data_IF_912782132492
#
_entry.id   IF_912782132492
#
_cell.length_a   1.000
_cell.length_b   1.000
_cell.length_c   1.000
_cell.angle_alpha   90.00
_cell.angle_beta   90.00
_cell.angle_gamma   90.00
#
_symmetry.space_group_name_H-M   'P 1'
#
loop_
_entity.id
_entity.type
_entity.pdbx_description
1 polymer ?
#
# COMPACT_ATOMS: atom_id res chain seq x y z
N UNK A 1 22.50 -3.79 -22.73
CA UNK A 1 23.58 -3.54 -23.22
C UNK A 1 24.15 -3.92 -24.31
N UNK A 2 23.71 -2.98 -25.13
CA UNK A 2 24.82 -3.33 -26.16
C UNK A 2 24.80 -1.61 -26.74
N UNK A 3 26.25 -1.25 -26.77
CA UNK A 3 26.49 0.07 -26.84
C UNK A 3 26.86 -0.51 -28.29
N UNK A 4 26.29 0.90 -29.41
CA UNK A 4 27.51 0.83 -30.48
C UNK A 4 27.66 2.57 -30.80
N UNK A 5 28.47 2.80 -30.81
CA UNK A 5 29.60 3.71 -30.95
C UNK A 5 29.67 4.51 -32.13
N UNK A 6 29.95 6.15 -32.15
CA UNK A 6 30.66 7.33 -33.14
C UNK A 6 30.51 7.26 -34.26
N UNK A 7 29.73 8.12 -34.98
CA UNK A 7 30.88 8.73 -35.86
C UNK A 7 30.27 10.38 -35.33
N UNK A 8 31.43 11.02 -35.83
CA UNK A 8 31.41 12.31 -35.79
C UNK A 8 31.23 13.16 -36.79
N UNK A 9 30.89 14.49 -36.92
CA UNK A 9 30.53 15.26 -38.05
C UNK A 9 31.99 15.92 -38.78
N UNK A 10 31.92 16.10 -39.76
CA UNK A 10 32.64 16.50 -40.60
C UNK A 10 33.10 17.98 -40.61
N UNK A 11 34.65 18.62 -40.76
CA UNK A 11 35.16 19.40 -41.03
C UNK A 11 35.12 20.03 -42.23
N UNK A 12 35.18 21.46 -43.11
CA UNK A 12 35.29 22.15 -44.23
C UNK A 12 36.63 22.36 -43.81
N UNK A 13 37.48 22.05 -44.85
CA UNK A 13 38.54 22.24 -46.00
C UNK A 13 38.69 23.58 -46.21
N UNK A 14 39.90 24.22 -45.65
CA UNK A 14 40.11 25.97 -46.08
C UNK A 14 41.87 25.50 -47.70
N UNK A 15 41.27 25.82 -48.58
CA UNK A 15 42.02 26.00 -50.07
C UNK A 15 41.42 26.61 -50.69
N UNK A 16 41.68 28.43 -50.79
CA UNK A 16 42.97 28.54 -51.84
C UNK A 16 43.19 30.15 -51.62
N UNK A 17 44.81 30.43 -51.92
CA UNK A 17 45.34 31.55 -51.41
C UNK A 17 45.81 32.08 -53.23
N UNK A 18 46.12 33.10 -53.46
CA UNK A 18 46.56 33.71 -54.42
C UNK A 18 45.60 34.24 -55.58
N UNK A 19 45.70 35.19 -56.24
CA UNK A 19 46.55 36.20 -57.04
C UNK A 19 46.04 37.59 -57.03
N UNK A 20 47.34 38.50 -57.18
CA UNK A 20 47.68 39.98 -56.83
C UNK A 20 47.42 40.29 -58.48
N UNK A 21 47.09 40.43 -59.61
CA UNK A 21 47.49 41.08 -60.71
C UNK A 21 47.69 42.66 -60.81
N UNK A 22 49.06 43.12 -60.96
CA UNK A 22 49.68 44.44 -61.34
C UNK A 22 50.31 44.37 -62.40
N UNK A 23 49.72 44.98 -63.44
CA UNK A 23 50.82 45.54 -64.54
C UNK A 23 49.50 46.06 -65.86
N UNK A 24 49.74 46.58 -66.25
CA UNK A 24 50.98 47.51 -66.96
C UNK A 24 50.40 48.80 -67.21
N UNK A 25 51.51 49.71 -66.95
CA UNK A 25 51.70 51.47 -67.24
C UNK A 25 52.62 51.89 -68.72
N UNK A 26 51.66 51.76 -69.81
CA UNK A 26 52.65 51.94 -70.72
C UNK A 26 52.78 53.50 -70.87
N UNK A 27 54.02 53.72 -70.73
CA UNK A 27 54.83 55.06 -71.26
C UNK A 27 54.98 55.34 -72.30
N UNK A 28 54.14 56.22 -73.16
CA UNK A 28 54.23 56.56 -74.46
C UNK A 28 55.47 57.90 -74.41
N UNK A 29 57.00 57.28 -75.33
CA UNK A 29 57.90 58.13 -75.23
C UNK A 29 57.65 58.89 -76.68
N UNK A 30 57.54 60.44 -76.34
CA UNK A 30 58.02 61.69 -77.19
C UNK A 30 59.47 61.38 -77.68
N UNK A 31 59.25 61.49 -79.36
CA UNK A 31 60.50 61.36 -80.17
C UNK A 31 60.78 63.05 -80.78
N UNK A 32 60.97 64.05 -80.80
CA UNK A 32 61.36 65.20 -81.86
C UNK A 32 61.80 65.01 -82.43
N UNK A 33 61.40 65.42 -83.40
CA UNK A 33 62.27 65.51 -84.87
C UNK A 33 62.73 67.19 -84.75
N UNK A 34 64.15 67.18 -85.23
CA UNK A 34 65.02 68.35 -85.07
C UNK A 34 64.81 69.51 -86.60
N UNK A 35 64.87 71.00 -86.41
CA UNK A 35 64.41 71.90 -87.35
C UNK A 35 64.93 71.18 -88.39
N UNK A 36 64.50 71.44 -89.49
CA UNK A 36 64.81 71.93 -91.13
C UNK A 36 64.92 73.41 -91.44
N UNK A 37 66.48 73.72 -91.27
CA UNK A 37 66.81 75.42 -91.66
C UNK A 37 66.75 75.02 -93.24
N UNK A 38 65.88 75.82 -93.61
CA UNK A 38 66.20 76.01 -94.97
C UNK A 38 66.51 77.65 -95.63
N UNK A 39 68.15 77.47 -95.87
CA UNK A 39 68.68 79.26 -96.53
C UNK A 39 67.86 79.50 -97.64
N UNK A 40 68.01 80.90 -96.92
CA UNK A 40 67.67 82.18 -97.79
C UNK A 40 69.04 82.43 -98.61
N UNK A 41 68.73 82.12 -100.27
CA UNK A 41 69.76 82.68 -100.71
C UNK A 41 69.31 84.31 -101.88
N UNK A 42 69.66 84.76 -101.24
CA UNK A 42 69.30 86.51 -102.07
C UNK A 42 70.64 86.51 -103.50
N UNK A 43 70.62 87.51 -104.70
CA UNK A 43 71.41 87.86 -105.13
C UNK A 43 71.45 87.19 -106.22
N UNK A 44 70.96 87.93 -107.47
CA UNK A 44 71.80 88.37 -108.74
C UNK A 44 70.53 88.95 -109.65
N UNK A 45 71.00 90.31 -109.24
CA UNK A 45 71.72 91.30 -110.25
C UNK A 45 70.66 91.98 -111.12
N UNK A 46 70.62 93.10 -110.72
CA UNK A 46 69.63 93.86 -112.03
C UNK A 46 70.52 94.81 -112.69
N UNK A 47 70.50 94.67 -114.24
CA UNK A 47 70.57 95.42 -115.28
C UNK A 47 69.79 96.22 -115.59
N UNK A 48 69.87 97.52 -115.52
CA UNK A 48 68.66 98.63 -115.78
C UNK A 48 68.91 99.37 -116.68
N UNK A 49 69.99 99.01 -118.39
CA UNK A 49 70.59 99.54 -119.28
C UNK A 49 69.18 100.94 -119.75
N UNK A 50 69.86 102.04 -119.53
CA UNK A 50 69.48 103.58 -119.59
C UNK A 50 70.53 103.83 -120.22
N UNK A 51 70.87 104.30 -121.20
CA UNK A 51 71.47 105.10 -121.84
C UNK A 51 71.06 106.09 -123.15
N UNK A 52 70.26 107.12 -122.76
CA UNK A 52 70.08 107.72 -123.82
C UNK A 52 71.35 109.08 -123.81
N UNK A 53 71.14 109.24 -125.20
CA UNK A 53 71.92 110.44 -126.09
C UNK A 53 72.96 110.37 -126.93
N UNK A 54 72.36 110.49 -128.31
CA UNK A 54 72.23 111.56 -129.27
C UNK A 54 73.66 112.14 -129.69
N UNK A 55 74.65 111.94 -130.41
CA UNK A 55 75.49 112.38 -131.31
C UNK A 55 75.30 112.74 -132.25
N UNK A 56 74.70 114.26 -132.52
CA UNK A 56 75.22 115.46 -133.55
C UNK A 56 76.70 115.09 -134.00
N UNK A 57 76.41 114.82 -135.38
CA UNK A 57 78.03 115.37 -136.24
C UNK A 57 77.57 115.95 -136.76
N UNK A 58 77.78 117.01 -136.86
CA UNK A 58 77.64 118.19 -138.22
C UNK A 58 79.23 118.16 -138.86
N UNK A 59 79.23 117.97 -140.12
CA UNK A 59 80.72 118.50 -140.81
C UNK A 59 80.46 119.76 -141.60
N UNK A 60 81.18 120.46 -141.56
CA UNK A 60 81.65 121.83 -142.31
C UNK A 60 82.92 122.13 -142.40
N UNK A 61 83.99 122.58 -143.32
CA UNK A 61 84.62 122.08 -143.44
C UNK A 61 85.47 123.52 -143.05
N UNK A 62 86.52 123.86 -142.42
CA UNK A 62 87.84 124.74 -142.41
C UNK A 62 88.15 125.40 -143.57
N UNK A 63 88.03 126.69 -143.42
CA UNK A 63 89.26 127.34 -143.83
C UNK A 63 89.59 127.99 -143.40
N UNK A 64 91.11 128.85 -142.96
CA UNK A 64 92.08 129.28 -142.06
C UNK A 64 91.65 130.52 -142.12
N UNK A 65 91.74 131.35 -140.70
CA UNK A 65 92.41 132.08 -140.43
C UNK A 65 92.97 132.31 -138.88
N UNK A 66 94.24 132.76 -138.78
CA UNK A 66 94.91 133.05 -137.45
C UNK A 66 94.48 133.76 -136.50
N UNK A 67 93.90 132.92 -135.02
CA UNK A 67 93.73 133.97 -134.20
C UNK A 67 94.64 133.61 -132.84
N UNK A 68 94.83 133.87 -132.21
CA UNK A 68 95.33 133.46 -130.42
C UNK A 68 94.07 133.48 -129.40
N UNK A 69 93.85 132.46 -128.29
CA UNK A 69 93.86 132.09 -126.91
C UNK A 69 92.43 131.74 -126.49
N UNK A 70 91.90 131.54 -125.40
CA UNK A 70 92.98 130.62 -124.35
C UNK A 70 92.28 129.58 -123.71
N UNK A 71 93.11 129.24 -122.69
CA UNK A 71 93.23 127.83 -121.79
C UNK A 71 91.91 127.91 -120.78
N UNK A 72 91.13 128.67 -120.71
CA UNK A 72 89.95 128.66 -119.51
C UNK A 72 88.68 127.90 -120.10
N UNK A 73 88.44 127.64 -121.58
CA UNK A 73 86.92 126.59 -121.81
C UNK A 73 86.99 125.27 -120.75
N UNK A 74 88.02 124.79 -121.22
CA UNK A 74 88.37 123.26 -120.87
C UNK A 74 88.17 123.24 -119.11
N UNK A 75 88.32 123.64 -118.35
CA UNK A 75 88.31 124.02 -117.02
C UNK A 75 86.68 123.58 -116.78
N UNK A 76 86.31 124.86 -117.48
CA UNK A 76 84.63 124.71 -117.19
C UNK A 76 84.00 123.35 -117.92
N UNK A 77 84.37 123.15 -119.02
CA UNK A 77 83.48 121.62 -119.42
C UNK A 77 84.46 120.72 -118.29
N UNK A 78 85.43 120.39 -118.30
CA UNK A 78 85.85 119.31 -117.04
C UNK A 78 84.78 119.98 -115.46
N UNK A 79 84.83 120.94 -115.18
CA UNK A 79 83.93 121.14 -113.60
C UNK A 79 82.28 120.88 -113.72
N UNK A 80 81.53 121.24 -114.87
CA UNK A 80 80.35 120.87 -115.23
C UNK A 80 80.62 119.28 -115.09
N UNK A 81 81.23 118.55 -115.87
CA UNK A 81 81.27 117.00 -116.15
C UNK A 81 81.53 116.44 -114.35
N UNK A 82 82.40 117.32 -114.00
CA UNK A 82 82.34 116.68 -112.09
C UNK A 82 81.19 117.00 -111.51
N UNK A 83 80.50 117.99 -111.94
CA UNK A 83 79.04 118.35 -111.33
C UNK A 83 78.10 117.26 -111.62
N UNK A 84 78.29 116.69 -112.74
CA UNK A 84 77.21 115.74 -113.12
C UNK A 84 77.16 114.42 -113.17
N UNK A 85 78.80 114.06 -112.70
CA UNK A 85 78.78 113.12 -112.25
C UNK A 85 79.00 113.33 -110.71
N UNK A 86 78.74 113.43 -109.65
CA UNK A 86 78.08 114.47 -108.59
C UNK A 86 76.70 113.85 -108.42
N UNK A 87 75.88 114.88 -109.60
CA UNK A 87 74.85 114.39 -109.35
C UNK A 87 74.18 113.36 -109.63
N UNK A 88 74.59 112.42 -110.64
CA UNK A 88 74.48 110.97 -110.99
C UNK A 88 74.93 110.12 -109.53
N UNK A 89 76.33 110.56 -108.97
CA UNK A 89 76.82 109.88 -108.12
C UNK A 89 75.46 109.99 -106.56
N UNK A 90 74.85 111.30 -106.30
CA UNK A 90 74.07 111.47 -105.01
C UNK A 90 72.98 110.68 -105.99
N UNK A 91 72.43 110.69 -107.03
CA UNK A 91 71.03 109.92 -107.16
C UNK A 91 70.86 108.90 -107.19
N UNK A 92 72.34 108.13 -107.47
CA UNK A 92 72.57 106.05 -107.43
C UNK A 92 72.81 106.48 -105.67
N UNK A 93 72.93 107.02 -104.92
CA UNK A 93 72.76 106.80 -103.66
C UNK A 93 71.88 107.44 -103.12
N UNK A 94 70.65 107.96 -103.23
CA UNK A 94 69.39 108.62 -102.85
C UNK A 94 68.87 107.20 -103.37
N UNK A 95 69.11 106.52 -103.99
CA UNK A 95 67.79 105.80 -105.01
C UNK A 95 68.62 104.00 -104.15
N UNK A 96 69.82 104.24 -103.39
CA UNK A 96 69.96 103.08 -102.59
C UNK A 96 69.75 103.40 -100.91
N UNK A 97 69.86 104.39 -100.85
CA UNK A 97 68.93 104.73 -99.28
C UNK A 97 67.47 104.63 -99.17
N UNK A 98 67.10 104.92 -100.27
CA UNK A 98 65.37 104.95 -100.51
C UNK A 98 65.07 103.15 -100.71
N UNK A 99 65.77 102.20 -101.34
CA UNK A 99 65.91 100.58 -101.47
C UNK A 99 66.22 100.40 -99.69
N UNK A 100 67.04 101.17 -99.10
CA UNK A 100 67.34 100.77 -97.70
C UNK A 100 66.19 100.98 -96.42
N UNK A 101 65.79 102.34 -96.75
CA UNK A 101 64.58 102.57 -95.90
C UNK A 101 63.47 101.67 -95.94
N UNK A 102 62.83 101.23 -97.76
CA UNK A 102 62.08 100.28 -97.88
C UNK A 102 62.18 98.76 -97.17
N UNK A 103 63.48 98.26 -97.24
CA UNK A 103 63.78 97.39 -97.00
C UNK A 103 64.04 97.27 -95.41
N UNK A 104 64.34 98.47 -94.40
CA UNK A 104 64.37 98.21 -92.82
C UNK A 104 62.63 98.50 -92.85
N UNK A 105 61.91 99.06 -93.25
CA UNK A 105 60.40 99.45 -93.10
C UNK A 105 59.89 97.77 -93.13
N UNK A 106 59.97 97.07 -94.11
CA UNK A 106 59.72 95.79 -94.49
C UNK A 106 60.07 94.94 -93.31
N UNK A 107 61.03 95.08 -93.12
CA UNK A 107 61.92 94.06 -91.95
C UNK A 107 61.58 94.50 -90.51
N UNK A 108 60.87 95.46 -90.26
CA UNK A 108 60.75 96.33 -88.85
C UNK A 108 59.09 95.65 -88.59
N UNK A 109 58.51 96.07 -90.10
CA UNK A 109 56.80 95.72 -89.81
C UNK A 109 56.90 94.10 -89.92
N UNK A 110 57.62 93.29 -90.70
CA UNK A 110 57.76 91.73 -91.00
C UNK A 110 58.40 91.64 -88.92
N UNK A 111 58.86 92.10 -88.61
CA UNK A 111 59.42 91.49 -87.03
C UNK A 111 58.63 91.88 -85.75
N UNK A 112 57.78 93.38 -85.57
CA UNK A 112 56.56 93.87 -85.23
C UNK A 112 55.76 92.22 -85.67
N UNK A 113 54.64 92.38 -87.09
CA UNK A 113 54.05 90.70 -86.86
C UNK A 113 54.39 90.01 -86.32
N UNK A 114 56.30 89.39 -86.57
CA UNK A 114 56.39 88.02 -85.55
C UNK A 114 56.43 88.41 -84.36
N UNK A 115 56.47 89.47 -83.67
CA UNK A 115 56.23 89.52 -82.25
C UNK A 115 54.94 89.20 -81.40
N UNK A 116 53.95 90.09 -82.63
CA UNK A 116 52.76 90.54 -82.40
C UNK A 116 51.40 88.74 -82.24
N UNK A 117 52.27 87.99 -83.13
CA UNK A 117 51.81 86.62 -82.87
C UNK A 117 52.69 85.81 -82.75
N UNK A 118 53.74 85.71 -82.23
CA UNK A 118 54.24 85.25 -80.87
C UNK A 118 53.64 85.36 -79.76
N UNK A 119 53.09 86.47 -79.33
CA UNK A 119 53.34 86.96 -78.20
C UNK A 119 50.95 86.64 -77.77
N UNK A 120 50.85 86.81 -79.22
CA UNK A 120 49.13 86.29 -79.30
C UNK A 120 49.38 84.22 -79.45
N UNK A 121 50.13 84.06 -79.67
CA UNK A 121 50.26 82.70 -79.86
C UNK A 121 50.61 82.51 -78.28
N UNK A 122 51.55 83.22 -77.41
CA UNK A 122 51.96 82.64 -75.87
C UNK A 122 50.76 82.91 -75.30
N UNK A 123 49.72 84.31 -74.97
CA UNK A 123 48.52 84.45 -74.52
C UNK A 123 47.49 83.34 -74.95
N UNK A 124 47.65 82.72 -76.02
CA UNK A 124 46.29 81.71 -76.58
C UNK A 124 46.98 80.55 -75.44
N UNK A 125 47.51 80.21 -75.61
CA UNK A 125 48.33 78.92 -74.77
C UNK A 125 48.70 78.87 -73.22
N UNK A 126 48.81 80.23 -72.69
CA UNK A 126 48.02 80.67 -71.54
C UNK A 126 46.75 80.59 -70.82
N UNK A 127 46.15 81.13 -71.70
CA UNK A 127 44.86 81.21 -71.46
C UNK A 127 44.26 79.72 -72.02
N UNK A 128 45.03 78.93 -72.52
CA UNK A 128 44.10 77.00 -72.52
C UNK A 128 45.03 76.64 -71.27
N UNK A 129 46.12 77.02 -70.77
CA UNK A 129 46.64 76.16 -69.67
C UNK A 129 46.25 76.88 -68.64
N UNK A 130 45.48 78.22 -67.89
CA UNK A 130 44.77 78.62 -67.47
C UNK A 130 43.48 77.80 -67.22
N UNK A 131 43.02 77.45 -68.27
CA UNK A 131 41.54 76.78 -68.20
C UNK A 131 41.48 75.42 -67.82
N UNK A 132 42.75 74.75 -68.31
CA UNK A 132 43.22 73.23 -67.97
C UNK A 132 43.35 73.40 -66.58
N UNK A 133 44.12 74.34 -65.94
CA UNK A 133 44.12 74.20 -64.76
C UNK A 133 43.34 74.36 -63.68
N UNK A 134 42.23 75.23 -64.30
CA UNK A 134 41.06 75.94 -63.51
C UNK A 134 39.92 74.11 -63.53
N UNK A 135 39.95 73.69 -64.51
CA UNK A 135 39.05 72.57 -64.60
C UNK A 135 39.23 71.32 -63.69
N UNK A 136 41.06 71.33 -64.20
CA UNK A 136 41.39 70.30 -62.67
C UNK A 136 41.71 70.99 -61.47
N UNK A 137 41.47 71.96 -60.87
CA UNK A 137 40.73 72.74 -59.72
C UNK A 137 39.75 72.00 -59.11
N UNK A 138 38.65 72.06 -60.02
CA UNK A 138 37.20 72.16 -60.20
C UNK A 138 37.04 70.87 -59.52
N UNK A 139 37.68 69.86 -60.25
CA UNK A 139 37.54 68.55 -60.66
C UNK A 139 38.32 67.75 -59.40
N UNK A 140 39.44 68.42 -58.93
CA UNK A 140 40.00 68.16 -57.58
C UNK A 140 39.14 68.61 -56.28
N UNK A 141 38.52 69.58 -56.19
CA UNK A 141 37.21 70.06 -55.00
C UNK A 141 35.98 68.58 -55.20
N UNK A 142 36.02 68.63 -56.57
CA UNK A 142 34.65 67.46 -56.45
C UNK A 142 35.01 66.24 -56.03
N UNK A 143 36.20 66.04 -56.11
CA UNK A 143 36.77 64.28 -56.04
C UNK A 143 37.24 64.56 -53.94
N UNK A 144 37.23 65.81 -53.88
CA UNK A 144 37.48 65.79 -52.02
C UNK A 144 36.08 65.87 -51.52
N UNK A 145 35.21 66.57 -52.39
CA UNK A 145 33.71 66.33 -51.72
C UNK A 145 33.27 64.80 -51.59
N UNK A 146 33.52 64.05 -52.30
CA UNK A 146 32.95 62.86 -52.68
C UNK A 146 33.94 62.03 -52.14
N UNK A 147 34.78 62.12 -51.24
CA UNK A 147 35.58 61.96 -50.72
C UNK A 147 35.64 61.44 -49.10
N UNK A 148 34.84 62.54 -49.10
CA UNK A 148 34.50 63.37 -47.83
C UNK A 148 33.02 62.51 -46.97
N UNK A 149 32.54 62.72 -48.33
CA UNK A 149 30.90 61.75 -48.22
C UNK A 149 30.77 60.69 -48.25
N UNK A 150 31.78 59.48 -48.84
CA UNK A 150 31.97 57.98 -48.45
C UNK A 150 32.46 58.02 -47.43
N UNK A 151 33.35 58.92 -47.05
CA UNK A 151 33.94 58.39 -45.52
C UNK A 151 33.19 58.63 -44.35
N UNK A 152 32.06 59.69 -44.91
CA UNK A 152 30.79 59.64 -43.64
C UNK A 152 29.91 58.78 -43.37
N UNK A 153 29.34 58.50 -45.25
CA UNK A 153 28.69 57.29 -45.23
C UNK A 153 28.96 55.93 -45.05
N UNK A 154 30.51 55.67 -44.93
CA UNK A 154 31.16 54.58 -44.40
C UNK A 154 31.05 54.50 -42.89
N UNK A 155 31.71 55.34 -42.58
CA UNK A 155 31.09 55.89 -40.48
C UNK A 155 29.82 55.49 -39.93
N UNK A 156 28.47 55.95 -41.10
CA UNK A 156 27.45 55.66 -40.41
C UNK A 156 27.04 54.51 -41.01
N UNK A 157 27.74 53.17 -42.01
CA UNK A 157 27.41 52.43 -42.03
C UNK A 157 28.61 51.34 -41.05
N UNK A 158 29.40 51.52 -40.83
CA UNK A 158 30.20 50.94 -39.24
C UNK A 158 29.18 50.69 -38.39
N UNK A 159 28.82 52.55 -37.79
CA UNK A 159 28.20 52.49 -36.50
C UNK A 159 26.92 51.32 -36.45
N UNK A 160 26.16 51.62 -37.68
CA UNK A 160 25.18 50.70 -38.07
C UNK A 160 25.08 49.08 -37.97
N UNK A 161 26.15 49.02 -38.43
CA UNK A 161 26.44 47.31 -38.47
C UNK A 161 26.93 46.96 -36.95
N UNK A 162 27.73 48.13 -35.79
CA UNK A 162 27.80 48.05 -34.52
C UNK A 162 26.70 47.72 -33.92
N UNK A 163 25.70 48.29 -34.17
CA UNK A 163 24.44 48.44 -33.34
C UNK A 163 23.64 47.09 -33.90
N UNK A 164 23.86 46.78 -34.92
CA UNK A 164 23.06 45.82 -35.00
C UNK A 164 23.98 44.03 -34.14
N UNK A 165 25.28 44.32 -34.77
CA UNK A 165 26.01 43.30 -33.57
C UNK A 165 25.02 43.10 -32.31
N UNK A 166 25.75 44.37 -31.61
CA UNK A 166 24.99 44.72 -30.38
C UNK A 166 23.73 44.03 -29.81
N UNK A 167 22.30 44.75 -30.71
CA UNK A 167 20.90 43.91 -30.83
C UNK A 167 21.08 42.39 -31.09
N UNK A 168 22.20 41.94 -31.84
CA UNK A 168 21.94 40.29 -31.98
C UNK A 168 22.47 39.94 -30.71
N UNK A 169 23.79 40.37 -30.48
CA UNK A 169 24.47 39.42 -29.03
C UNK A 169 23.26 39.49 -28.25
N UNK A 170 22.52 40.55 -27.51
CA UNK A 170 21.54 40.79 -26.82
C UNK A 170 20.77 39.66 -26.71
N UNK A 171 19.88 39.69 -28.05
CA UNK A 171 18.74 38.71 -28.21
C UNK A 171 19.29 37.54 -28.28
N UNK A 172 20.73 36.90 -28.48
CA UNK A 172 21.04 35.82 -28.24
C UNK A 172 21.50 34.91 -26.49
N UNK A 173 21.57 36.24 -26.15
CA UNK A 173 22.10 36.20 -24.68
C UNK A 173 20.60 35.69 -24.00
N UNK A 174 19.46 36.86 -24.67
CA UNK A 174 18.26 36.82 -24.12
C UNK A 174 17.35 35.30 -24.05
N UNK A 175 17.91 34.66 -25.46
CA UNK A 175 17.39 33.28 -26.24
C UNK A 175 18.11 32.15 -25.18
N UNK A 176 19.50 32.68 -25.35
CA UNK A 176 19.83 31.35 -24.38
C UNK A 176 19.36 31.47 -22.63
N UNK A 177 19.36 32.55 -22.23
CA UNK A 177 18.99 32.34 -21.04
C UNK A 177 17.16 32.00 -20.79
N UNK A 178 16.52 32.42 -22.21
CA UNK A 178 15.32 31.68 -21.93
C UNK A 178 15.11 30.14 -22.25
N UNK A 179 16.50 29.50 -22.83
CA UNK A 179 16.49 28.16 -23.25
C UNK A 179 16.43 27.51 -21.89
N UNK A 180 17.74 27.85 -20.93
CA UNK A 180 18.53 27.73 -19.64
C UNK A 180 17.19 27.15 -18.66
N UNK A 181 16.14 28.39 -18.56
CA UNK A 181 14.86 28.59 -17.49
C UNK A 181 14.33 27.26 -18.04
N UNK A 182 13.76 27.25 -19.39
CA UNK A 182 12.45 26.17 -20.01
C UNK A 182 13.17 24.53 -19.88
N UNK A 183 14.69 24.66 -19.93
CA UNK A 183 15.28 23.52 -19.28
C UNK A 183 15.30 22.68 -17.70
N UNK A 184 15.33 23.88 -17.31
CA UNK A 184 15.64 23.86 -16.17
C UNK A 184 13.95 23.61 -15.39
N UNK A 185 12.74 24.19 -15.84
CA UNK A 185 11.63 23.66 -15.89
C UNK A 185 10.64 22.32 -16.04
N UNK A 186 11.71 22.04 -17.38
CA UNK A 186 11.40 20.50 -17.80
C UNK A 186 11.97 19.51 -17.21
N UNK A 187 12.98 19.56 -16.27
CA UNK A 187 13.72 18.72 -15.76
C UNK A 187 13.03 18.88 -14.31
N UNK A 188 12.52 19.72 -13.59
CA UNK A 188 11.59 19.77 -11.99
C UNK A 188 10.29 18.83 -12.73
N UNK A 189 9.35 19.17 -13.58
CA UNK A 189 8.59 18.68 -14.15
C UNK A 189 8.78 16.77 -14.52
N UNK A 190 9.78 16.59 -15.06
CA UNK A 190 10.23 15.09 -15.20
C UNK A 190 10.36 14.42 -13.38
N UNK A 191 10.51 15.16 -12.76
CA UNK A 191 11.06 14.81 -11.13
C UNK A 191 9.97 14.75 -10.46
N UNK A 192 8.49 16.14 -10.67
CA UNK A 192 7.34 15.67 -10.41
C UNK A 192 6.37 14.45 -11.20
N UNK A 193 6.92 14.32 -12.27
CA UNK A 193 6.17 13.36 -12.76
C UNK A 193 6.39 11.66 -11.93
N UNK A 194 7.74 11.58 -12.21
CA UNK A 194 8.15 10.03 -11.22
C UNK A 194 7.50 10.09 -9.84
N UNK A 195 7.82 11.28 -9.02
CA UNK A 195 7.18 11.07 -8.12
C UNK A 195 5.87 11.09 -8.13
N UNK A 196 4.28 12.34 -8.83
CA UNK A 196 3.56 11.51 -8.84
C UNK A 196 3.24 9.77 -9.20
N UNK A 197 3.81 9.08 -9.99
CA UNK A 197 3.84 8.10 -10.76
C UNK A 197 3.88 7.10 -9.11
N UNK A 198 5.25 7.47 -8.40
CA UNK A 198 6.05 6.58 -7.77
C UNK A 198 4.46 6.64 -6.61
N UNK A 199 3.96 7.98 -5.87
CA UNK A 199 2.94 7.97 -5.00
C UNK A 199 1.63 7.09 -5.61
N UNK A 200 1.11 7.07 -6.91
CA UNK A 200 -0.20 6.80 -6.89
C UNK A 200 0.46 4.96 -7.30
N UNK A 201 1.41 4.52 -7.32
CA UNK A 201 1.50 2.89 -7.34
C UNK A 201 1.69 2.95 -5.86
N UNK A 202 2.36 3.21 -5.15
CA UNK A 202 2.44 2.99 -3.65
C UNK A 202 0.58 3.30 -3.15
N UNK A 203 -0.09 4.05 -3.52
CA UNK A 203 -1.56 4.41 -3.33
C UNK A 203 -2.16 3.07 -3.65
N UNK A 204 -1.93 3.15 -5.05
CA UNK A 204 -2.40 0.90 -5.32
C UNK A 204 -2.40 0.44 -4.49
N UNK A 205 -0.66 0.03 -4.53
CA UNK A 205 -0.50 -1.07 -3.46
C UNK A 205 -1.31 -0.91 -1.86
N UNK A 206 -1.40 -0.19 -1.34
CA UNK A 206 -2.02 0.49 -0.40
C UNK A 206 -3.52 -0.22 0.02
N UNK A 207 -4.27 0.05 -1.10
CA UNK A 207 -5.72 -0.52 -1.86
C UNK A 207 -5.70 -1.57 -1.96
N UNK A 208 -4.43 -1.94 -2.74
CA UNK A 208 -4.63 -3.90 -2.88
C UNK A 208 -4.99 -4.55 -1.99
N UNK A 209 -3.56 -4.11 -0.92
CA UNK A 209 -3.54 -4.86 0.56
C UNK A 209 -4.56 -4.28 1.69
N UNK A 210 -5.26 -3.67 1.40
CA UNK A 210 -6.37 -3.11 2.64
C UNK A 210 -7.42 -3.99 2.35
N UNK A 211 -7.82 -4.02 0.79
CA UNK A 211 -8.56 -5.03 -0.24
C UNK A 211 -8.78 -6.45 0.22
N UNK A 212 -7.19 -7.27 0.56
CA UNK A 212 -6.98 -8.32 0.35
C UNK A 212 -7.39 -8.84 2.18
N UNK A 213 -6.63 -7.99 2.90
CA UNK A 213 -6.98 -7.57 4.45
C UNK A 213 -8.21 -7.80 5.13
N UNK A 214 -9.51 -6.88 4.03
CA UNK A 214 -10.57 -6.96 4.41
C UNK A 214 -11.07 -8.47 3.97
N UNK A 215 -11.04 -8.83 2.83
CA UNK A 215 -11.34 -10.34 2.58
C UNK A 215 -10.95 -11.02 3.53
N UNK A 216 -9.52 -11.44 3.95
CA UNK A 216 -8.64 -12.43 5.11
C UNK A 216 -9.72 -12.32 6.56
N UNK A 217 -10.56 -11.33 6.75
CA UNK A 217 -11.08 -10.78 7.97
C UNK A 217 -12.27 -11.34 7.92
N UNK A 218 -13.12 -10.78 6.63
CA UNK A 218 -14.41 -11.34 6.47
C UNK A 218 -14.17 -12.92 6.25
N UNK A 219 -13.25 -13.19 5.71
CA UNK A 219 -13.40 -15.05 6.26
C UNK A 219 -13.18 -15.52 7.33
N UNK A 220 -12.23 -15.08 8.37
CA UNK A 220 -12.21 -15.14 9.47
C UNK A 220 -13.46 -15.13 10.52
N UNK A 221 -14.45 -13.98 9.92
CA UNK A 221 -15.75 -13.57 10.69
C UNK A 221 -16.41 -14.92 10.56
N UNK A 222 -16.65 -15.10 9.19
CA UNK A 222 -17.77 -16.03 8.78
C UNK A 222 -16.92 -17.59 9.27
N UNK A 223 -15.84 -18.00 9.64
CA UNK A 223 -15.16 -19.02 10.19
C UNK A 223 -15.84 -19.22 11.60
N UNK A 224 -15.41 -17.83 12.24
CA UNK A 224 -16.40 -18.19 13.92
C UNK A 224 -17.28 -18.18 14.11
N UNK A 225 -18.25 -16.98 13.57
CA UNK A 225 -19.83 -17.58 13.22
C UNK A 225 -20.18 -19.04 13.09
N UNK A 226 -20.01 -19.44 12.10
CA UNK A 226 -19.88 -20.86 11.60
C UNK A 226 -19.75 -22.02 12.93
N UNK A 227 -18.46 -21.63 13.71
CA UNK A 227 -17.82 -22.24 15.09
C UNK A 227 -19.11 -22.07 16.32
N UNK A 228 -19.25 -20.73 16.02
CA UNK A 228 -20.01 -20.58 17.38
C UNK A 228 -22.01 -21.15 17.15
N UNK A 229 -22.23 -21.00 15.71
CA UNK A 229 -23.15 -21.64 15.33
C UNK A 229 -23.04 -23.31 15.98
N UNK A 230 -21.86 -24.49 16.08
CA UNK A 230 -21.69 -25.55 16.11
C UNK A 230 -21.93 -25.27 17.83
N UNK A 231 -21.09 -24.21 18.43
CA UNK A 231 -21.08 -24.36 19.80
C UNK A 231 -22.45 -24.15 20.48
N UNK A 232 -23.58 -23.04 20.15
CA UNK A 232 -25.17 -23.39 20.16
C UNK A 232 -25.66 -24.66 20.20
N UNK A 233 -25.28 -25.00 19.21
CA UNK A 233 -26.25 -25.78 18.61
C UNK A 233 -25.71 -27.27 20.23
N UNK A 234 -24.37 -27.66 20.27
CA UNK A 234 -23.89 -28.75 21.22
C UNK A 234 -24.33 -28.02 22.91
N UNK A 235 -24.49 -26.62 22.97
CA UNK A 235 -25.00 -26.28 24.19
C UNK A 235 -26.62 -26.30 24.50
N UNK A 236 -26.99 -26.48 23.30
CA UNK A 236 -28.38 -26.62 23.39
C UNK A 236 -28.65 -28.52 23.80
N UNK A 237 -28.22 -29.23 23.36
CA UNK A 237 -28.39 -30.88 23.39
C UNK A 237 -27.49 -30.97 24.67
N UNK A 238 -26.18 -30.36 25.50
CA UNK A 238 -25.79 -30.81 27.14
C UNK A 238 -27.62 -30.15 27.61
N UNK A 239 -27.88 -28.83 27.21
CA UNK A 239 -29.19 -28.40 28.27
C UNK A 239 -30.31 -29.60 28.05
N UNK A 240 -30.54 -30.02 26.83
CA UNK A 240 -31.62 -31.01 26.86
C UNK A 240 -30.90 -32.11 27.75
N UNK A 241 -30.14 -32.63 27.04
CA UNK A 241 -29.13 -34.30 28.40
C UNK A 241 -29.75 -33.65 29.72
N UNK A 242 -29.04 -32.45 30.34
CA UNK A 242 -29.33 -31.91 31.93
C UNK A 242 -30.49 -32.37 32.01
N UNK A 243 -31.67 -31.60 31.24
CA UNK A 243 -33.37 -31.73 31.46
C UNK A 243 -33.61 -33.16 31.94
N UNK A 244 -33.30 -33.83 30.63
CA UNK A 244 -33.55 -35.35 30.79
C UNK A 244 -33.17 -36.20 31.68
N UNK A 245 -32.02 -36.21 32.41
CA UNK A 245 -31.41 -36.58 33.07
C UNK A 245 -31.61 -36.58 35.01
N UNK A 246 -32.50 -35.02 34.85
CA UNK A 246 -33.47 -34.48 36.24
C UNK A 246 -34.35 -34.87 36.42
N UNK A 247 -35.35 -35.24 35.06
CA UNK A 247 -36.31 -36.05 35.07
C UNK A 247 -36.02 -37.19 35.65
N UNK A 248 -35.12 -37.72 34.78
CA UNK A 248 -34.72 -39.30 35.69
C UNK A 248 -34.69 -39.44 36.62
N UNK A 249 -33.93 -38.84 37.52
CA UNK A 249 -33.45 -38.77 38.64
C UNK A 249 -35.11 -38.55 39.58
N UNK A 250 -35.89 -37.07 38.86
CA UNK A 250 -36.98 -37.45 39.86
C UNK A 250 -38.25 -38.43 40.07
N UNK A 251 -37.75 -39.27 38.75
CA UNK A 251 -38.73 -40.50 38.70
C UNK A 251 -38.60 -41.66 39.66
N UNK A 252 -36.83 -42.04 39.26
CA UNK A 252 -35.98 -42.43 40.32
C UNK A 252 -36.70 -42.57 41.87
N UNK A 253 -36.69 -41.33 42.47
CA UNK A 253 -37.03 -40.90 43.65
C UNK A 253 -38.45 -40.89 43.98
N UNK A 254 -39.39 -40.97 42.90
CA UNK A 254 -40.89 -41.24 43.08
C UNK A 254 -41.13 -42.77 43.06
N UNK A 255 -40.06 -43.55 42.47
CA UNK A 255 -40.15 -45.04 42.36
C UNK A 255 -40.09 -45.16 43.83
N UNK A 256 -38.62 -45.12 44.75
CA UNK A 256 -37.87 -45.51 45.57
C UNK A 256 -39.09 -45.16 46.73
N UNK A 257 -39.71 -43.75 46.45
CA UNK A 257 -41.09 -43.64 47.76
C UNK A 257 -41.97 -44.68 47.46
N UNK A 258 -42.30 -44.81 46.27
CA UNK A 258 -43.61 -45.81 46.14
C UNK A 258 -43.68 -47.40 46.39
N UNK A 259 -41.99 -47.60 45.94
CA UNK A 259 -41.75 -48.86 46.87
C UNK A 259 -41.78 -48.72 48.05
N UNK A 260 -41.33 -47.91 49.05
CA UNK A 260 -41.44 -47.70 50.58
C UNK A 260 -42.70 -47.63 50.78
N UNK A 261 -43.86 -46.63 50.60
CA UNK A 261 -44.95 -46.94 50.30
C UNK A 261 -45.54 -48.21 50.49
N UNK A 262 -45.39 -49.34 49.38
CA UNK A 262 -45.91 -50.18 49.29
C UNK A 262 -45.68 -51.45 50.23
N UNK A 263 -44.12 -51.39 50.63
CA UNK A 263 -43.29 -52.17 51.54
C UNK A 263 -44.21 -52.00 52.64
N UNK A 264 -44.16 -50.83 53.57
CA UNK A 264 -45.09 -50.23 54.49
C UNK A 264 -46.38 -50.91 54.22
N UNK A 265 -47.51 -50.11 53.41
CA UNK A 265 -48.47 -51.01 53.42
C UNK A 265 -48.55 -52.98 53.59
N UNK A 266 -48.06 -52.95 52.62
CA UNK A 266 -47.05 -54.32 52.77
C UNK A 266 -47.24 -55.13 54.40
N UNK A 267 -46.01 -54.28 55.17
CA UNK A 267 -46.06 -54.80 56.34
C UNK A 267 -47.49 -54.68 57.45
N UNK A 268 -47.74 -53.59 57.01
CA UNK A 268 -48.84 -53.14 58.10
C UNK A 268 -50.00 -54.47 57.99
N UNK A 269 -50.56 -54.92 56.90
CA UNK A 269 -51.37 -55.81 55.91
C UNK A 269 -50.81 -57.12 56.66
N UNK A 270 -49.64 -57.49 56.81
CA UNK A 270 -48.93 -58.66 56.96
C UNK A 270 -49.15 -58.55 58.93
N UNK A 271 -48.76 -57.65 59.43
CA UNK A 271 -48.75 -57.37 60.79
C UNK A 271 -50.49 -57.86 61.16
N UNK A 272 -51.19 -57.30 60.24
CA UNK A 272 -52.81 -57.58 60.49
C UNK A 272 -52.62 -58.85 60.72
N UNK A 273 -52.22 -59.61 59.07
CA UNK A 273 -52.93 -61.02 59.01
C UNK A 273 -52.22 -62.40 60.34
N UNK A 274 -51.08 -61.64 60.75
CA UNK A 274 -50.23 -62.35 61.47
C UNK A 274 -51.23 -62.03 63.10
N UNK A 275 -51.60 -61.34 63.37
CA UNK A 275 -52.71 -61.06 64.61
C UNK A 275 -54.06 -61.73 64.50
N UNK A 276 -54.28 -61.86 63.45
CA UNK A 276 -55.58 -62.67 62.97
C UNK A 276 -55.44 -63.99 63.27
N UNK A 277 -54.27 -64.48 62.48
CA UNK A 277 -53.67 -66.15 62.34
C UNK A 277 -53.65 -66.21 64.18
N UNK A 278 -53.13 -65.84 65.14
CA UNK A 278 -52.89 -65.75 66.24
C UNK A 278 -54.39 -65.66 67.01
N UNK A 279 -55.06 -64.72 66.81
CA UNK A 279 -56.42 -65.31 67.43
C UNK A 279 -57.03 -66.44 66.97
N UNK A 280 -57.45 -66.53 65.98
CA UNK A 280 -58.00 -68.13 64.65
C UNK A 280 -57.28 -69.06 65.54
N UNK A 281 -55.93 -69.42 66.08
CA UNK A 281 -55.02 -70.34 66.42
C UNK A 281 -55.56 -70.74 68.09
N UNK A 282 -55.28 -68.93 69.06
CA UNK A 282 -56.08 -69.54 70.57
C UNK A 282 -57.59 -70.18 70.16
N UNK A 283 -58.27 -69.75 69.20
CA UNK A 283 -59.70 -70.04 69.34
C UNK A 283 -59.64 -71.36 69.19
N UNK A 284 -58.88 -72.08 68.44
CA UNK A 284 -58.64 -73.63 67.48
C UNK A 284 -58.44 -74.33 68.88
N UNK A 285 -57.27 -73.68 69.80
CA UNK A 285 -57.06 -74.28 71.14
C UNK A 285 -58.08 -74.24 71.91
N UNK A 286 -58.65 -73.16 72.69
CA UNK A 286 -59.67 -73.56 73.36
C UNK A 286 -61.27 -74.31 72.70
N UNK A 287 -61.66 -74.74 71.52
CA UNK A 287 -62.07 -75.85 71.03
C UNK A 287 -62.01 -76.86 71.23
N UNK A 288 -60.70 -77.45 70.86
CA UNK A 288 -60.28 -78.85 71.15
C UNK A 288 -60.14 -78.77 72.89
N UNK A 289 -59.85 -77.89 73.96
CA UNK A 289 -59.51 -78.23 74.67
C UNK A 289 -61.74 -78.18 75.54
N UNK A 290 -62.14 -77.70 74.85
CA UNK A 290 -63.76 -77.42 75.32
C UNK A 290 -64.68 -78.78 74.22
N UNK A 291 -63.84 -79.41 73.70
CA UNK A 291 -64.00 -81.00 72.78
C UNK A 291 -63.80 -82.34 73.72
N UNK A 292 -62.08 -81.52 74.89
CA UNK A 292 -61.99 -82.39 75.25
C UNK A 292 -62.89 -82.95 76.44
N UNK A 293 -63.41 -81.86 77.28
CA UNK A 293 -63.97 -81.27 78.23
C UNK A 293 -65.44 -82.00 78.01
N UNK A 294 -65.69 -81.93 76.73
CA UNK A 294 -67.39 -82.18 76.40
C UNK A 294 -67.25 -83.86 76.24
N UNK A 295 -66.09 -84.64 75.92
CA UNK A 295 -66.01 -86.16 75.72
C UNK A 295 -66.01 -86.73 77.11
N UNK A 296 -64.93 -86.14 77.65
CA UNK A 296 -64.95 -85.88 78.91
C UNK A 296 -66.06 -86.33 80.00
N UNK A 297 -67.22 -84.89 80.02
CA UNK A 297 -68.39 -85.16 80.73
C UNK A 297 -69.27 -86.66 79.97
N UNK A 298 -69.40 -86.54 78.55
CA UNK A 298 -70.00 -87.59 77.99
C UNK A 298 -69.64 -89.11 78.36
N UNK A 299 -68.63 -89.48 78.70
CA UNK A 299 -67.88 -90.43 78.68
C UNK A 299 -68.14 -90.87 80.50
N UNK A 300 -68.11 -89.87 81.63
CA UNK A 300 -68.66 -89.67 82.94
C UNK A 300 -70.25 -90.20 82.78
N UNK A 301 -70.88 -89.59 82.02
CA UNK A 301 -72.43 -90.22 81.95
C UNK A 301 -72.64 -91.78 81.68
N UNK A 302 -71.95 -92.27 80.95
CA UNK A 302 -71.72 -93.64 80.52
C UNK A 302 -71.11 -94.47 81.55
N UNK A 303 -70.38 -94.18 82.60
CA UNK A 303 -69.64 -94.78 83.56
C UNK A 303 -70.50 -95.73 84.67
N UNK A 304 -71.46 -94.93 84.29
CA UNK A 304 -72.89 -96.17 85.12
C UNK A 304 -73.05 -97.27 85.36
N UNK A 305 -72.37 -98.19 84.30
CA UNK A 305 -72.49 -99.08 84.31
C UNK A 305 -71.36 -100.22 84.53
N UNK A 306 -70.23 -100.11 84.75
CA UNK A 306 -68.47 -100.33 84.83
C UNK A 306 -67.95 -100.26 85.76
N UNK A 307 -67.62 -101.55 86.45
CA UNK A 307 -66.78 -102.02 87.68
C UNK A 307 -65.17 -102.40 87.51
N UNK A 308 -64.33 -101.32 87.21
CA UNK A 308 -63.30 -100.87 87.41
C UNK A 308 -62.66 -99.13 87.56
N UNK A 309 -62.13 -98.41 88.42
CA UNK A 309 -62.07 -97.29 88.42
C UNK A 309 -61.05 -97.11 87.64
N UNK A 310 -60.56 -96.68 86.21
CA UNK A 310 -60.13 -95.54 85.62
C UNK A 310 -59.79 -94.20 86.36
N UNK A 311 -59.16 -93.45 86.49
CA UNK A 311 -58.65 -92.62 86.96
C UNK A 311 -59.32 -91.75 85.88
N UNK A 312 -60.84 -90.87 85.68
CA UNK A 312 -61.06 -90.27 84.79
C UNK A 312 -60.58 -89.23 84.65
N UNK A 313 -59.25 -88.46 85.70
CA UNK A 313 -58.64 -87.53 85.78
C UNK A 313 -57.53 -87.54 84.67
N UNK A 314 -56.90 -88.76 84.78
CA UNK A 314 -55.50 -89.09 83.90
C UNK A 314 -55.98 -89.38 82.68
N UNK A 315 -57.31 -90.15 82.43
CA UNK A 315 -57.28 -90.50 81.04
C UNK A 315 -57.44 -88.90 80.27
N UNK A 316 -58.53 -87.74 81.13
CA UNK A 316 -58.57 -86.45 80.46
C UNK A 316 -57.21 -85.99 79.83
N UNK A 317 -56.07 -85.67 80.92
CA UNK A 317 -55.03 -85.21 81.14
C UNK A 317 -54.06 -85.87 79.95
N UNK A 318 -54.12 -86.98 79.78
CA UNK A 318 -53.65 -87.97 78.66
C UNK A 318 -54.39 -87.21 77.34
N UNK A 319 -55.65 -87.56 77.22
CA UNK A 319 -55.90 -86.96 75.88
C UNK A 319 -55.83 -85.73 75.35
N UNK A 320 -55.66 -84.32 76.52
CA UNK A 320 -54.94 -83.25 76.41
C UNK A 320 -53.70 -83.36 76.04
N UNK A 321 -52.50 -84.03 76.66
CA UNK A 321 -51.59 -84.59 76.17
C UNK A 321 -51.18 -84.91 74.43
N UNK A 322 -51.91 -85.77 74.03
CA UNK A 322 -51.92 -86.30 73.03
C UNK A 322 -52.50 -85.49 72.23
N UNK A 323 -53.33 -84.53 72.45
CA UNK A 323 -54.11 -83.47 71.50
C UNK A 323 -53.26 -82.48 71.34
N UNK A 324 -52.51 -82.00 72.10
CA UNK A 324 -51.12 -81.01 71.92
C UNK A 324 -50.07 -82.01 71.01
N UNK A 325 -49.70 -83.28 71.11
CA UNK A 325 -48.69 -83.62 70.32
C UNK A 325 -48.97 -83.17 68.69
N UNK A 326 -50.47 -83.96 68.59
CA UNK A 326 -51.00 -83.59 66.84
C UNK A 326 -51.43 -82.08 67.01
N UNK A 327 -51.66 -81.46 67.47
CA UNK A 327 -51.39 -79.87 66.89
C UNK A 327 -50.15 -79.80 66.74
N UNK A 328 -48.77 -79.89 67.76
CA UNK A 328 -47.62 -79.65 67.75
C UNK A 328 -46.99 -80.33 66.31
N UNK A 329 -47.40 -81.52 65.94
CA UNK A 329 -47.00 -82.12 64.59
C UNK A 329 -47.37 -82.00 63.37
N UNK A 330 -48.60 -81.55 63.28
CA UNK A 330 -48.98 -80.51 62.18
C UNK A 330 -48.62 -79.21 61.87
N UNK A 331 -48.30 -78.39 63.31
CA UNK A 331 -47.95 -76.88 62.87
C UNK A 331 -46.68 -77.13 62.30
N UNK A 332 -45.51 -77.96 62.93
CA UNK A 332 -44.55 -78.36 62.41
C UNK A 332 -44.24 -78.36 60.94
N UNK A 333 -44.94 -79.34 60.28
CA UNK A 333 -45.22 -79.81 59.20
C UNK A 333 -45.04 -79.03 58.66
N UNK A 334 -46.54 -78.01 58.53
CA UNK A 334 -46.52 -76.95 57.91
C UNK A 334 -45.69 -75.76 58.12
N UNK A 335 -44.83 -75.68 58.40
CA UNK A 335 -43.54 -75.09 58.78
C UNK A 335 -42.09 -75.44 57.94
N UNK A 336 -42.38 -76.50 57.86
CA UNK A 336 -41.30 -76.81 56.49
C UNK A 336 -41.70 -75.85 55.32
N UNK A 337 -43.16 -76.66 54.90
CA UNK A 337 -43.77 -75.97 53.42
C UNK A 337 -43.13 -74.65 53.95
N UNK A 338 -43.69 -73.89 54.41
CA UNK A 338 -43.16 -72.22 54.21
C UNK A 338 -41.79 -72.00 54.10
N UNK A 339 -40.95 -72.77 55.22
CA UNK A 339 -39.45 -72.39 54.91
C UNK A 339 -38.71 -72.75 53.33
N UNK A 340 -39.29 -73.47 52.73
CA UNK A 340 -39.50 -74.31 51.16
C UNK A 340 -40.06 -73.29 50.56
N UNK A 341 -40.96 -71.99 50.12
CA UNK A 341 -41.60 -71.46 50.24
C UNK A 341 -40.94 -69.86 50.10
N UNK A 342 -39.92 -69.84 51.05
CA UNK A 342 -39.52 -68.82 51.66
C UNK A 342 -38.15 -68.80 50.92
N UNK A 343 -37.45 -69.73 50.82
CA UNK A 343 -36.18 -69.71 50.00
C UNK A 343 -36.45 -69.94 48.38
N UNK A 344 -37.31 -70.54 47.78
CA UNK A 344 -37.75 -70.29 46.11
C UNK A 344 -37.98 -68.70 45.84
N UNK A 345 -38.94 -68.10 47.00
CA UNK A 345 -38.94 -66.65 46.41
C UNK A 345 -37.66 -65.93 46.64
N UNK A 346 -37.09 -66.05 47.74
CA UNK A 346 -35.50 -65.57 47.40
C UNK A 346 -34.74 -65.79 46.51
N UNK A 347 -34.58 -66.92 46.38
CA UNK A 347 -33.36 -67.62 45.03
C UNK A 347 -33.54 -67.34 43.64
N UNK A 348 -35.05 -66.65 42.96
CA UNK A 348 -35.47 -66.66 42.06
C UNK A 348 -34.92 -65.86 41.17
N UNK A 349 -34.62 -65.89 39.95
CA UNK A 349 -33.69 -65.20 39.14
C UNK A 349 -34.32 -64.11 38.86
N UNK A 350 -35.68 -63.56 38.97
CA UNK A 350 -36.36 -62.59 38.27
C UNK A 350 -37.03 -62.07 40.06
N UNK A 351 -35.91 -61.38 41.02
CA UNK A 351 -36.67 -60.95 42.21
C UNK A 351 -37.26 -59.61 41.99
N UNK A 352 -38.08 -60.26 42.27
CA UNK A 352 -39.74 -59.29 42.44
C UNK A 352 -39.60 -58.08 43.65
N UNK A 353 -40.38 -57.07 43.54
CA UNK A 353 -40.46 -56.44 45.32
C UNK A 353 -41.67 -57.26 45.81
N UNK A 354 -42.42 -57.99 45.06
CA UNK A 354 -43.33 -58.35 45.29
C UNK A 354 -42.78 -60.27 46.13
N UNK A 355 -41.88 -60.72 45.29
CA UNK A 355 -41.28 -62.03 45.68
C UNK A 355 -40.62 -61.91 47.12
N UNK A 356 -40.28 -60.76 47.23
CA UNK A 356 -39.62 -60.46 48.43
C UNK A 356 -40.09 -60.23 49.68
N UNK A 357 -41.45 -59.26 49.15
CA UNK A 357 -42.37 -58.79 50.46
C UNK A 357 -43.25 -60.70 50.41
N UNK A 358 -43.44 -61.18 49.86
CA UNK A 358 -44.14 -62.61 50.33
C UNK A 358 -43.30 -63.52 50.77
N UNK A 359 -41.98 -63.40 50.71
CA UNK A 359 -40.63 -63.98 51.54
C UNK A 359 -41.39 -63.94 52.36
N UNK A 360 -41.05 -62.68 52.98
CA UNK A 360 -41.09 -61.18 54.48
C UNK A 360 -42.34 -61.96 55.30
N UNK A 361 -43.52 -61.95 54.40
CA UNK A 361 -44.75 -62.43 55.10
C UNK A 361 -44.90 -64.18 55.62
N UNK A 362 -44.11 -64.49 54.58
CA UNK A 362 -44.15 -66.27 54.98
C UNK A 362 -43.24 -66.75 56.51
N UNK A 363 -41.78 -65.43 56.46
CA UNK A 363 -41.02 -65.57 57.39
C UNK A 363 -41.62 -65.15 58.64
N UNK A 364 -42.50 -64.26 58.91
CA UNK A 364 -43.16 -63.48 60.29
C UNK A 364 -44.18 -64.50 60.41
N UNK A 365 -45.05 -64.87 59.64
CA UNK A 365 -45.80 -66.02 59.95
C UNK A 365 -45.23 -67.50 60.88
N UNK A 366 -44.15 -67.93 60.00
CA UNK A 366 -43.30 -69.28 60.75
C UNK A 366 -42.81 -68.86 62.04
N UNK A 367 -42.27 -67.41 62.42
CA UNK A 367 -41.61 -67.20 63.54
C UNK A 367 -43.05 -66.72 64.45
N UNK A 368 -43.94 -66.58 64.17
CA UNK A 368 -45.37 -66.63 64.71
C UNK A 368 -46.31 -68.28 65.69
N UNK A 369 -46.02 -68.99 64.43
CA UNK A 369 -46.49 -70.26 64.73
C UNK A 369 -44.97 -70.91 65.63
N UNK A 370 -44.38 -70.89 65.35
CA UNK A 370 -42.76 -71.52 66.30
C UNK A 370 -43.22 -70.90 67.57
N UNK A 371 -43.57 -69.67 68.12
CA UNK A 371 -43.86 -69.16 69.23
C UNK A 371 -44.53 -70.04 69.98
N UNK A 372 -46.30 -70.24 69.03
CA UNK A 372 -47.06 -71.15 69.55
C UNK A 372 -46.90 -72.31 70.03
N UNK A 373 -45.87 -73.50 69.15
CA UNK A 373 -45.74 -74.41 69.26
C UNK A 373 -44.56 -74.97 70.86
N UNK A 374 -43.81 -73.68 71.04
CA UNK A 374 -42.92 -73.33 72.30
C UNK A 374 -44.08 -73.22 73.26
N UNK A 375 -44.72 -72.56 73.36
CA UNK A 375 -46.00 -72.34 73.94
C UNK A 375 -46.80 -73.88 74.54
N UNK A 376 -47.68 -74.38 73.79
CA UNK A 376 -47.97 -75.79 73.81
C UNK A 376 -46.99 -76.51 74.19
N UNK A 377 -45.62 -76.72 73.72
CA UNK A 377 -44.31 -77.76 74.18
C UNK A 377 -44.63 -77.56 75.93
N UNK A 378 -44.40 -76.02 76.20
CA UNK A 378 -44.79 -75.92 77.75
C UNK A 378 -45.78 -76.23 78.34
N UNK A 379 -46.79 -75.74 78.13
CA UNK A 379 -48.40 -76.54 78.48
C UNK A 379 -48.51 -77.75 78.56
N UNK A 380 -47.79 -78.52 78.02
CA UNK A 380 -47.71 -79.79 77.81
C UNK A 380 -46.75 -80.47 78.93
N UNK A 381 -45.57 -79.93 79.15
CA UNK A 381 -44.88 -80.27 80.43
C UNK A 381 -45.46 -79.67 81.55
N UNK A 382 -46.18 -78.46 81.64
CA UNK A 382 -46.55 -78.21 83.19
C UNK A 382 -48.00 -79.51 83.30
N UNK A 383 -48.55 -79.79 82.10
CA UNK A 383 -49.42 -80.63 82.10
C UNK A 383 -49.26 -82.04 82.71
N UNK A 384 -48.01 -82.49 82.71
CA UNK A 384 -47.01 -83.71 83.07
C UNK A 384 -46.49 -83.60 84.24
N UNK A 385 -46.41 -82.35 84.93
CA UNK A 385 -45.71 -82.33 86.14
C UNK A 385 -46.65 -82.24 87.32
N UNK A 386 -48.06 -82.38 86.80
CA UNK A 386 -49.14 -82.12 87.92
C UNK A 386 -49.42 -82.91 87.98
N UNK A 387 -49.62 -84.27 87.07
CA UNK A 387 -49.74 -85.71 87.63
C UNK A 387 -48.70 -86.40 88.43
N UNK A 388 -47.25 -85.29 88.44
CA UNK A 388 -46.37 -85.72 89.37
C UNK A 388 -46.32 -85.26 90.76
N UNK A 389 -47.02 -84.31 91.15
CA UNK A 389 -47.39 -83.36 92.36
C UNK A 389 -48.77 -84.42 92.77
N UNK A 390 -49.61 -84.73 92.34
CA UNK A 390 -50.60 -85.27 93.33
C UNK A 390 -50.15 -87.34 93.51
N UNK A 391 -49.35 -87.47 92.54
CA UNK A 391 -48.80 -88.71 93.46
C UNK A 391 -48.17 -88.85 94.22
N UNK A 392 -47.19 -87.33 94.62
CA UNK A 392 -46.16 -87.28 95.36
C UNK A 392 -47.24 -86.79 96.94
N UNK A 393 -48.22 -86.32 96.70
CA UNK A 393 -49.36 -85.42 98.01
C UNK A 393 -50.03 -86.93 98.72
N UNK A 394 -50.48 -87.51 98.11
CA UNK A 394 -51.37 -88.86 98.07
C UNK A 394 -49.87 -89.60 98.75
N UNK A 395 -48.79 -90.07 98.32
CA UNK A 395 -47.59 -90.66 99.25
C UNK A 395 -47.03 -90.07 100.48
N UNK A 396 -47.52 -88.84 100.11
CA UNK A 396 -47.29 -87.58 102.02
C UNK A 396 -48.18 -88.16 102.69
N UNK A 397 -49.23 -88.23 102.32
CA UNK A 397 -50.93 -88.31 102.90
C UNK A 397 -50.87 -89.39 103.69
N UNK A 398 -50.53 -90.28 103.03
CA UNK A 398 -50.92 -91.55 103.52
C UNK A 398 -49.28 -92.18 104.55
N UNK A 399 -48.28 -90.90 105.04
CA UNK A 399 -47.32 -91.22 105.74
C UNK A 399 -47.63 -90.11 106.42
N UNK A 400 -48.53 -89.42 106.24
CA UNK A 400 -48.88 -88.50 107.95
C UNK A 400 -50.10 -89.48 108.32
N UNK A 401 -50.81 -89.89 107.89
CA UNK A 401 -51.97 -90.66 108.91
C UNK A 401 -51.44 -91.69 109.89
N UNK A 402 -50.46 -92.27 109.62
CA UNK A 402 -49.77 -93.28 110.67
C UNK A 402 -48.52 -92.70 111.97
N UNK A 403 -48.46 -91.38 111.94
CA UNK A 403 -47.68 -90.80 112.98
C UNK A 403 -48.41 -89.79 113.77
N UNK A 404 -49.43 -89.81 114.75
CA UNK A 404 -49.50 -89.14 115.70
C UNK A 404 -48.98 -88.64 116.86
N UNK A 405 -47.97 -87.10 116.93
CA UNK A 405 -48.12 -86.34 118.08
C UNK A 405 -47.34 -85.60 117.80
N UNK A 406 -47.95 -84.59 118.58
CA UNK A 406 -47.54 -82.93 119.12
C UNK A 406 -46.75 -82.05 118.40
N UNK A 407 -48.53 -80.48 118.38
CA UNK A 407 -48.58 -79.39 118.26
C UNK A 407 -47.57 -79.24 119.76
N UNK A 408 -46.88 -77.67 119.16
CA UNK A 408 -47.63 -76.71 119.17
C UNK A 408 -47.18 -75.66 117.76
N UNK A 409 -48.10 -74.67 117.19
CA UNK A 409 -48.59 -73.28 117.72
C UNK A 409 -47.38 -72.08 117.73
N UNK A 410 -47.43 -71.59 116.49
CA UNK A 410 -47.68 -69.98 116.72
C UNK A 410 -47.18 -69.27 115.50
N UNK A 411 -48.23 -68.20 115.05
CA UNK A 411 -47.95 -67.05 114.65
C UNK A 411 -47.63 -66.76 113.09
N UNK A 412 -48.64 -66.48 112.32
CA UNK A 412 -48.73 -64.61 111.57
C UNK A 412 -48.04 -64.72 110.34
N UNK A 413 -48.56 -64.51 109.23
CA UNK A 413 -49.23 -63.34 108.83
C UNK A 413 -48.10 -61.98 108.83
N UNK A 414 -47.63 -61.66 107.23
CA UNK A 414 -47.89 -60.82 106.61
C UNK A 414 -47.25 -60.03 105.42
N UNK A 415 -47.46 -60.34 104.20
CA UNK A 415 -48.55 -58.77 103.74
C UNK A 415 -47.49 -58.53 102.53
N UNK A 416 -47.94 -57.92 101.60
CA UNK A 416 -47.79 -57.16 100.60
C UNK A 416 -47.46 -55.85 100.95
N UNK A 417 -46.16 -55.93 100.76
CA UNK A 417 -45.37 -54.36 100.92
C UNK A 417 -43.97 -54.04 99.92
N UNK A 418 -43.64 -54.31 98.75
CA UNK A 418 -42.78 -53.79 98.24
C UNK A 418 -42.56 -53.66 96.84
N UNK A 419 -43.55 -53.32 96.33
CA UNK A 419 -44.19 -52.80 95.09
C UNK A 419 -44.26 -51.24 95.08
N UNK A 420 -43.29 -50.26 95.35
CA UNK A 420 -43.19 -49.06 95.20
C UNK A 420 -41.75 -48.81 95.15
N UNK A 421 -40.61 -49.58 94.55
CA UNK A 421 -39.39 -48.79 94.28
C UNK A 421 -37.96 -49.35 93.30
N UNK A 422 -38.99 -49.24 92.17
CA UNK A 422 -38.48 -49.71 90.63
C UNK A 422 -39.01 -49.03 89.73
N UNK A 423 -39.63 -48.28 90.08
CA UNK A 423 -40.08 -46.89 88.64
C UNK A 423 -39.74 -45.77 89.00
N UNK A 424 -38.73 -45.27 89.21
CA UNK A 424 -37.89 -43.90 89.23
C UNK A 424 -36.40 -44.17 88.77
N UNK A 425 -35.47 -45.35 87.96
CA UNK A 425 -34.52 -45.16 88.00
C UNK A 425 -34.86 -45.21 86.04
N UNK A 426 -35.52 -45.32 85.80
CA UNK A 426 -35.90 -45.42 84.03
C UNK A 426 -35.57 -43.78 83.29
N UNK A 427 -36.18 -42.76 83.98
CA UNK A 427 -36.36 -41.41 83.40
C UNK A 427 -35.22 -40.65 83.56
N UNK A 428 -33.80 -40.93 84.06
CA UNK A 428 -32.73 -40.51 84.02
C UNK A 428 -31.70 -40.48 82.84
N UNK A 429 -32.17 -41.93 82.08
CA UNK A 429 -31.04 -42.01 80.55
C UNK A 429 -31.77 -41.54 79.46
N UNK A 430 -32.96 -40.90 79.67
CA UNK A 430 -33.58 -40.52 78.31
C UNK A 430 -33.04 -39.07 77.86
N UNK A 431 -32.12 -38.05 78.63
CA UNK A 431 -31.85 -36.95 77.90
C UNK A 431 -29.95 -36.77 77.84
N UNK A 432 -29.67 -38.23 77.83
CA UNK A 432 -27.96 -37.80 77.26
C UNK A 432 -27.62 -38.28 75.96
N UNK A 433 -28.50 -39.07 75.14
CA UNK A 433 -28.06 -39.22 73.52
C UNK A 433 -28.80 -38.62 72.59
N UNK A 434 -29.36 -36.81 72.87
CA UNK A 434 -30.30 -36.30 71.74
C UNK A 434 -28.58 -35.03 71.51
N UNK A 435 -27.58 -35.14 71.44
CA UNK A 435 -26.52 -34.56 71.22
C UNK A 435 -25.11 -35.38 71.12
N UNK A 436 -25.07 -36.07 69.94
CA UNK A 436 -24.52 -36.47 68.67
C UNK A 436 -24.86 -36.79 67.71
#
# INVERSE_FOLDING_TARGET
MAFLELTAPRSPTPESVSTISSEDNKLVALTPPAPAFAQTTNATSTEVDTDNTDKVSLQSPVNDDELKEPKVFDQMITHLNAMRAKVQALESENSELKAQVEYEKSFKEHFSKNLDETNNNWRSAELEAATKVQALESKNNELKAQVEHEKSSKEQLSNSLDQANRNLHSAESESAAKIQALESENNEIKAQVEYEKSFKEHYSQSLDEANRNWHSAEFEAAAKEAELGRVRERLSLVEAQATEQEELHAVKEQNIELKARYRYQFLLTTHHHVNTLKHMMQDWKAQVVEKIEEEYEKNKEKENDSAAPVDAEYERLKALIEGHDYIITNIKKGNDKFATLIKDLRESENLTLTSDLAADRFSAFLMERAKVVDQLEQEKEDQKTEDVAEDIAEDIAENIAENMNEIPIDTKEKTKADRKKKENAAKKAKKANAKK
#
